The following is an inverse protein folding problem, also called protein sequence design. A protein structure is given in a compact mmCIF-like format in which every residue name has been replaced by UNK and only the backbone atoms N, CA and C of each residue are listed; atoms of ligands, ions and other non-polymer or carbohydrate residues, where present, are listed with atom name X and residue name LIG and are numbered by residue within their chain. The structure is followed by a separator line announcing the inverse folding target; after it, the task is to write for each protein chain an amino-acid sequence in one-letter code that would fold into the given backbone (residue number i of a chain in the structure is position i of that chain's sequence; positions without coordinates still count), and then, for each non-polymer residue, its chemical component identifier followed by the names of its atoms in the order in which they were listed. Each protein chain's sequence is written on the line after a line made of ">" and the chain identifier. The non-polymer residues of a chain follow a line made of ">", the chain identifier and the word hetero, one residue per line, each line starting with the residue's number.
data_IF_466455432497
#
_entry.id   IF_466455432497
#
_cell.length_a   1.000
_cell.length_b   1.000
_cell.length_c   1.000
_cell.angle_alpha   90.00
_cell.angle_beta   90.00
_cell.angle_gamma   90.00
#
_symmetry.space_group_name_H-M   'P 1'
#
loop_
_entity.id
_entity.type
_entity.pdbx_description
1 polymer ?
#
# COMPACT_ATOMS: atom_id res chain seq x y z
N UNK A 1 4.83 6.23 -10.55
CA UNK A 1 3.46 6.01 -10.25
C UNK A 1 3.26 6.43 -8.65
N UNK A 2 3.47 5.33 -8.26
CA UNK A 2 3.45 5.11 -6.29
C UNK A 2 4.51 6.46 -5.63
N UNK A 3 5.05 7.39 -6.45
CA UNK A 3 6.17 8.36 -5.33
C UNK A 3 5.10 9.12 -4.32
N UNK A 4 4.18 9.43 -4.79
CA UNK A 4 2.94 10.19 -3.76
C UNK A 4 2.99 9.62 -2.54
N UNK A 5 2.48 7.90 -2.52
CA UNK A 5 2.88 7.42 -1.64
C UNK A 5 3.72 7.66 -0.12
N UNK A 6 5.22 8.18 -0.54
CA UNK A 6 6.63 8.07 0.06
C UNK A 6 6.19 8.83 1.50
N UNK A 7 5.81 9.91 1.18
CA UNK A 7 5.45 10.64 2.54
C UNK A 7 4.17 10.28 3.32
N UNK A 8 3.43 9.13 3.05
CA UNK A 8 1.86 8.86 3.95
C UNK A 8 2.69 8.18 5.14
N UNK A 9 1.75 7.85 6.29
CA UNK A 9 1.79 7.43 7.14
C UNK A 9 0.22 6.59 7.49
N UNK A 10 0.72 5.40 8.00
CA UNK A 10 -0.28 4.53 8.40
C UNK A 10 -0.94 5.18 9.94
N UNK A 11 -2.08 5.41 9.98
CA UNK A 11 -2.56 5.20 11.42
C UNK A 11 -3.22 4.35 11.55
N UNK A 12 -2.34 3.41 12.62
CA UNK A 12 -3.04 2.37 13.28
C UNK A 12 -3.72 2.70 14.87
N UNK A 13 -4.52 3.09 13.85
CA UNK A 13 -5.83 3.26 15.42
C UNK A 13 -6.85 2.45 15.61
N UNK A 14 -6.82 1.97 16.38
CA UNK A 14 -8.31 0.53 15.98
C UNK A 14 -10.05 1.43 16.20
N UNK A 15 -10.08 2.47 16.53
CA UNK A 15 -11.24 3.12 17.23
C UNK A 15 -11.42 4.93 17.15
N UNK A 16 -10.42 5.35 16.46
CA UNK A 16 -11.37 6.96 16.15
C UNK A 16 -12.19 7.24 14.91
N UNK A 17 -13.13 7.45 14.92
CA UNK A 17 -14.85 7.70 13.69
C UNK A 17 -14.54 6.68 13.26
N UNK A 18 -14.77 5.28 13.48
CA UNK A 18 -15.17 4.19 12.29
C UNK A 18 -16.21 4.41 11.17
N UNK A 19 -16.42 5.27 10.85
CA UNK A 19 -17.24 6.03 9.77
C UNK A 19 -17.38 7.24 9.37
N UNK A 20 -16.00 7.41 9.84
CA UNK A 20 -15.38 8.89 8.93
C UNK A 20 -14.23 8.14 8.27
N UNK A 21 -14.59 8.82 6.58
CA UNK A 21 -13.87 8.51 5.42
C UNK A 21 -13.44 9.84 4.92
N UNK A 22 -11.97 10.23 5.43
CA UNK A 22 -11.41 11.39 4.93
C UNK A 22 -11.45 11.91 3.58
N UNK A 23 -11.68 12.95 3.19
CA UNK A 23 -11.84 13.66 1.89
C UNK A 23 -10.35 13.37 1.56
N UNK A 24 -10.17 13.07 -0.06
CA UNK A 24 -9.08 13.23 -0.04
C UNK A 24 -7.95 14.66 -0.41
N UNK A 25 -8.90 15.94 -0.29
CA UNK A 25 -8.27 17.15 0.51
C UNK A 25 -8.03 17.01 1.68
N UNK A 26 -8.22 16.53 2.56
CA UNK A 26 -8.04 16.21 3.66
C UNK A 26 -6.59 15.18 3.52
N UNK A 27 -7.14 14.74 3.10
CA UNK A 27 -5.60 13.45 3.42
C UNK A 27 -4.35 13.71 2.73
N UNK A 28 -4.58 14.96 1.70
CA UNK A 28 -3.75 15.21 1.18
C UNK A 28 -2.92 16.32 2.29
N UNK A 29 -3.63 16.98 2.95
CA UNK A 29 -2.55 18.12 3.94
C UNK A 29 -2.29 16.70 5.45
N UNK A 30 -2.83 15.79 5.82
CA UNK A 30 -2.87 15.13 6.70
C UNK A 30 -1.16 14.39 6.29
N UNK A 31 -1.40 13.50 5.05
CA UNK A 31 -1.14 12.68 4.15
C UNK A 31 -0.82 11.33 5.37
N UNK A 32 -1.94 11.25 6.40
CA UNK A 32 -1.95 10.35 7.24
C UNK A 32 -3.71 10.24 7.43
N UNK A 33 -4.00 8.20 6.58
CA UNK A 33 -5.13 7.80 7.17
C UNK A 33 -5.16 6.17 7.09
N UNK A 34 -6.24 5.84 7.17
CA UNK A 34 -6.03 4.34 7.35
C UNK A 34 -6.32 3.59 5.39
N UNK A 35 -7.05 2.67 5.76
CA UNK A 35 -6.36 1.66 4.27
C UNK A 35 -7.71 2.23 3.46
N UNK A 36 -8.74 2.76 3.76
CA UNK A 36 -10.37 3.67 3.07
C UNK A 36 -9.47 4.79 2.58
N UNK A 37 -8.85 5.93 3.26
CA UNK A 37 -8.41 6.96 2.98
C UNK A 37 -7.26 7.08 2.04
N UNK A 38 -6.47 5.85 2.35
CA UNK A 38 -5.09 5.69 1.45
C UNK A 38 -5.80 5.41 0.15
N UNK A 39 -6.73 4.72 -0.37
CA UNK A 39 -7.43 3.17 -1.23
C UNK A 39 -8.16 4.96 -1.96
N UNK A 40 -9.00 5.89 -1.58
CA UNK A 40 -9.36 6.70 -2.01
C UNK A 40 -8.99 7.49 -2.23
N UNK A 41 -7.72 8.27 -1.73
CA UNK A 41 -6.77 9.11 -2.01
C UNK A 41 -5.62 9.09 -3.51
N UNK A 42 -5.67 7.51 -3.50
CA UNK A 42 -4.93 7.09 -4.16
C UNK A 42 -5.56 6.84 -5.97
N UNK A 43 -6.69 6.41 -5.55
CA UNK A 43 -7.78 6.41 -6.96
C UNK A 43 -8.07 7.49 -7.52
N UNK A 44 -8.36 8.94 -6.56
CA UNK A 44 -8.09 10.01 -7.27
C UNK A 44 -7.19 10.53 -8.05
N UNK A 45 -5.64 10.08 -7.71
CA UNK A 45 -4.51 10.52 -8.25
C UNK A 45 -4.68 9.63 -9.21
N UNK A 46 -4.78 8.40 -9.69
CA UNK A 46 -4.89 7.48 -11.11
C UNK A 46 -5.99 8.02 -11.75
N UNK A 47 -6.63 8.94 -11.12
CA UNK A 47 -8.14 9.35 -12.57
C UNK A 47 -7.45 10.94 -12.72
N UNK A 48 -7.08 11.43 -12.35
CA UNK A 48 -6.49 12.56 -12.32
C UNK A 48 -5.41 12.51 -13.26
N UNK A 49 -4.71 11.40 -13.66
CA UNK A 49 -3.08 11.12 -14.18
C UNK A 49 -3.97 10.63 -15.51
N UNK A 50 -4.91 10.21 -15.77
CA UNK A 50 -5.71 9.39 -16.85
C UNK A 50 -5.68 8.25 -16.79
N UNK A 51 -5.35 7.88 -15.63
CA UNK A 51 -5.97 5.91 -16.05
C UNK A 51 -7.15 5.17 -15.07
N UNK A 52 -7.30 4.71 -16.48
CA UNK A 52 -9.17 4.23 -15.64
C UNK A 52 -8.97 3.16 -14.39
N UNK A 53 -9.26 3.68 -13.35
CA UNK A 53 -8.85 3.60 -11.60
C UNK A 53 -10.18 3.43 -11.13
N UNK A 54 -10.87 2.23 -10.36
CA UNK A 54 -11.48 1.89 -10.00
C UNK A 54 -11.37 1.74 -8.45
N UNK A 55 -11.63 2.33 -7.23
CA UNK A 55 -11.57 2.33 -6.35
C UNK A 55 -12.33 0.70 -5.55
N UNK A 56 -12.14 -0.14 -4.76
CA UNK A 56 -12.04 -1.41 -4.53
C UNK A 56 -12.44 -1.20 -2.74
N UNK A 57 -13.18 -1.52 -2.36
CA UNK A 57 -13.97 -2.03 -0.83
C UNK A 57 -13.76 -4.13 -0.58
N UNK A 58 -13.60 -4.37 0.09
CA UNK A 58 -14.05 -5.89 0.24
C UNK A 58 -13.05 -6.52 1.61
N UNK A 59 -12.46 -7.69 1.01
CA UNK A 59 -11.71 -8.56 1.72
C UNK A 59 -10.31 -8.44 1.80
N UNK A 60 -9.35 -8.37 2.89
CA UNK A 60 -7.64 -8.99 2.45
C UNK A 60 -7.42 -9.50 3.75
N UNK A 61 -6.29 -10.35 3.30
CA UNK A 61 -5.39 -10.63 4.34
C UNK A 61 -5.70 -12.14 5.05
N UNK A 62 -4.83 -12.86 5.98
CA UNK A 62 -5.29 -14.34 5.92
C UNK A 62 -6.92 -14.25 6.98
N UNK A 63 -7.11 -13.38 7.83
CA UNK A 63 -8.25 -13.45 8.59
C UNK A 63 -9.66 -12.63 7.38
N UNK A 64 -9.30 -12.53 6.38
CA UNK A 64 -10.68 -11.54 5.87
C UNK A 64 -11.21 -10.27 6.16
N UNK A 65 -10.16 -9.81 6.75
CA UNK A 65 -10.32 -8.08 7.05
C UNK A 65 -10.77 -7.23 6.34
N UNK A 66 -11.71 -6.45 6.41
CA UNK A 66 -12.31 -5.53 5.84
C UNK A 66 -11.37 -4.37 5.28
N UNK A 67 -10.99 -4.23 3.88
CA UNK A 67 -9.98 -3.82 3.24
C UNK A 67 -10.24 -3.38 2.22
N UNK A 68 -9.82 -1.99 1.61
CA UNK A 68 -9.75 -1.43 0.44
C UNK A 68 -8.26 -0.62 -0.19
N UNK A 69 -8.57 -0.94 -1.61
CA UNK A 69 -7.71 -0.67 -2.50
C UNK A 69 -8.10 -0.48 -3.69
N UNK A 70 -7.17 -0.02 -4.69
CA UNK A 70 -7.77 0.20 -5.96
C UNK A 70 -7.17 -0.41 -6.93
N UNK A 71 -7.84 -1.24 -8.03
CA UNK A 71 -7.35 -1.50 -9.21
C UNK A 71 -7.16 -0.46 -10.52
N UNK A 72 -6.30 -0.50 -11.16
CA UNK A 72 -6.25 0.26 -12.40
C UNK A 72 -6.13 -0.34 -13.56
N UNK A 73 -6.15 0.03 -14.95
CA UNK A 73 -5.92 -0.38 -16.44
C UNK A 73 -4.27 0.35 -16.76
N UNK A 74 -3.75 -0.13 -17.07
CA UNK A 74 -2.38 0.12 -18.01
C UNK A 74 -2.01 -0.97 -18.57
N UNK A 75 -1.77 -0.35 -20.32
CA UNK A 75 -1.06 -1.16 -21.30
C UNK A 75 -1.89 -2.11 -21.70
N UNK A 76 -3.46 -2.64 -21.36
CA UNK A 76 -4.20 -3.25 -21.74
C UNK A 76 -4.59 -4.43 -20.35
N UNK A 77 -4.26 -4.35 -19.36
CA UNK A 77 -3.79 -4.88 -18.03
C UNK A 77 -4.12 -4.10 -16.57
N UNK A 78 -4.95 -5.20 -16.11
CA UNK A 78 -5.32 -4.95 -15.19
C UNK A 78 -4.58 -5.07 -13.82
N UNK A 79 -4.39 -4.46 -12.92
CA UNK A 79 -3.45 -4.18 -11.92
C UNK A 79 -3.79 -3.50 -10.35
N UNK A 80 -3.83 -4.61 -9.42
CA UNK A 80 -3.76 -4.42 -8.02
C UNK A 80 -3.09 -3.19 -7.77
N UNK A 81 -3.32 -2.52 -6.83
CA UNK A 81 -2.61 -1.37 -6.19
C UNK A 81 -2.84 -1.07 -4.93
N UNK A 82 -2.13 -1.68 -4.04
CA UNK A 82 -2.48 -1.95 -2.69
C UNK A 82 -1.11 -0.50 -1.84
N UNK A 83 -1.96 0.24 -1.57
CA UNK A 83 -1.28 1.93 -1.13
C UNK A 83 -0.33 1.51 0.08
N UNK A 84 -0.97 1.00 0.86
CA UNK A 84 -0.01 0.87 2.39
C UNK A 84 1.11 -0.19 1.75
N UNK A 85 1.30 -0.89 1.54
CA UNK A 85 2.59 -2.07 0.97
C UNK A 85 3.68 -0.83 -0.36
N UNK A 86 3.10 0.04 0.09
CA UNK A 86 4.90 1.09 -0.88
C UNK A 86 6.06 0.88 -0.38
N UNK A 87 6.26 0.87 0.66
CA UNK A 87 7.42 0.50 1.19
C UNK A 87 8.09 -1.08 0.77
N UNK A 88 6.87 -2.18 0.45
CA UNK A 88 7.57 -3.33 -0.17
C UNK A 88 8.22 -3.10 -2.02
N UNK A 89 7.29 -1.97 -2.23
CA UNK A 89 8.18 -1.72 -3.72
C UNK A 89 6.99 -1.47 -4.69
N UNK A 90 7.13 -1.76 -6.15
CA UNK A 90 6.71 -0.91 -7.11
C UNK A 90 5.33 -2.25 -7.53
N UNK A 91 6.15 -3.40 -7.31
CA UNK A 91 5.23 -4.54 -7.71
C UNK A 91 4.85 -5.54 -6.07
N UNK A 92 3.51 -6.35 -6.33
CA UNK A 92 3.50 -7.25 -5.29
C UNK A 92 3.41 -8.66 -6.41
N UNK A 93 3.70 -9.67 -5.42
CA UNK A 93 3.58 -10.94 -6.00
C UNK A 93 2.20 -11.44 -6.36
N UNK A 94 1.99 -11.79 -7.62
CA UNK A 94 0.85 -12.28 -7.97
C UNK A 94 0.25 -12.99 -7.37
N UNK A 95 0.76 -14.44 -6.85
CA UNK A 95 0.09 -14.57 -5.75
C UNK A 95 -0.28 -14.45 -4.66
N UNK A 96 -0.04 -13.26 -3.93
CA UNK A 96 -0.63 -12.37 -3.09
C UNK A 96 -1.67 -11.76 -3.20
N UNK A 97 -1.96 -11.27 -4.58
CA UNK A 97 -3.77 -10.88 -5.17
C UNK A 97 -4.39 -11.49 -4.62
N UNK A 98 -4.33 -13.36 -4.05
CA UNK A 98 -5.76 -13.99 -4.17
C UNK A 98 -6.27 -13.51 -2.88
N UNK A 99 -5.29 -13.27 -2.24
CA UNK A 99 -5.68 -12.90 -0.74
C UNK A 99 -6.48 -11.91 -1.03
N UNK A 100 -7.07 -10.97 -1.77
CA UNK A 100 -8.08 -10.08 -2.14
C UNK A 100 -8.96 -10.30 -2.48
N UNK A 101 -10.54 -10.30 -1.71
CA UNK A 101 -11.30 -10.51 -2.42
C UNK A 101 -12.20 -9.58 -2.42
N UNK A 102 -12.60 -9.22 -3.89
CA UNK A 102 -13.56 -7.49 -4.20
C UNK A 102 -15.16 -8.04 -3.57
N UNK A 103 -15.58 -6.82 -2.81
CA UNK A 103 -17.17 -7.11 -3.17
C UNK A 103 -17.66 -6.36 -3.59
N UNK A 104 -16.89 -4.93 -4.01
CA UNK A 104 -17.79 -3.80 -4.67
C UNK A 104 -16.80 -2.91 -4.98
N UNK A 105 -17.07 -2.22 -6.36
CA UNK A 105 -15.88 -1.47 -6.76
C UNK A 105 -16.91 0.24 -7.19
N UNK A 106 -16.24 1.25 -7.50
CA UNK A 106 -16.73 1.77 -8.21
C UNK A 106 -15.65 2.72 -9.08
N UNK A 107 -15.82 2.96 -10.13
CA UNK A 107 -15.30 3.82 -10.99
C UNK A 107 -16.01 5.33 -11.42
N UNK A 108 -15.08 6.16 -11.44
CA UNK A 108 -15.46 7.85 -11.85
C UNK A 108 -14.98 7.23 -13.66
N UNK A 109 -15.83 8.22 -14.21
CA UNK A 109 -15.35 8.29 -16.15
C UNK A 109 -15.68 9.67 -16.21
N UNK A 110 -15.39 10.96 -16.05
CA UNK A 110 -15.70 12.55 -16.28
C UNK A 110 -16.60 12.27 -14.85
N UNK A 111 -18.15 12.57 -15.77
CA UNK A 111 -19.23 13.09 -15.11
C UNK A 111 -20.14 11.67 -14.50
N UNK A 112 -19.52 10.18 -14.80
CA UNK A 112 -20.59 9.18 -14.55
C UNK A 112 -20.14 8.47 -13.11
N UNK A 113 -20.50 8.08 -12.26
CA UNK A 113 -19.94 7.58 -11.60
C UNK A 113 -20.59 6.00 -11.50
N UNK A 114 -19.87 4.76 -11.95
CA UNK A 114 -20.12 3.78 -11.51
C UNK A 114 -19.86 2.42 -10.86
N UNK A 115 -21.20 1.77 -10.34
CA UNK A 115 -20.82 0.88 -9.29
C UNK A 115 -21.28 -0.40 -9.47
N UNK A 116 -20.27 -1.43 -9.10
CA UNK A 116 -19.87 -2.76 -9.32
C UNK A 116 -19.96 -3.50 -7.82
N UNK A 117 -20.74 -4.53 -8.56
CA UNK A 117 -20.50 -5.76 -7.16
C UNK A 117 -20.01 -6.63 -7.96
N UNK A 118 -19.09 -7.59 -6.99
CA UNK A 118 -18.50 -8.41 -7.61
C UNK A 118 -19.02 -9.62 -6.85
N UNK A 119 -18.83 -11.03 -7.80
CA UNK A 119 -19.45 -12.46 -7.18
C UNK A 119 -18.26 -12.72 -6.56
N UNK A 120 -18.45 -14.02 -6.08
CA UNK A 120 -17.20 -15.03 -5.40
C UNK A 120 -16.93 -15.69 -6.32
N UNK A 121 -15.72 -15.23 -6.77
CA UNK A 121 -14.91 -16.28 -7.20
C UNK A 121 -14.11 -16.93 -6.65
N UNK A 122 -14.74 -18.65 -6.88
CA UNK A 122 -13.30 -19.71 -6.46
C UNK A 122 -12.13 -19.38 -7.84
N UNK A 123 -10.98 -19.27 -6.67
CA UNK A 123 -9.70 -19.06 -8.05
C UNK A 123 -9.07 -20.67 -7.84
N UNK A 124 -9.16 -20.84 -9.47
CA UNK A 124 -8.90 -22.25 -9.67
C UNK A 124 -7.44 -21.88 -10.33
N UNK A 125 -6.51 -22.21 -9.39
CA UNK A 125 -4.90 -21.88 -9.74
C UNK A 125 -5.23 -23.37 -9.93
N UNK A 126 -4.18 -23.79 -11.59
CA UNK A 126 -3.78 -24.40 -12.05
C UNK A 126 -2.65 -24.98 -11.50
N UNK A 127 -2.43 -26.27 -10.47
CA UNK A 127 -1.27 -26.65 -10.46
C UNK A 127 -0.05 -25.98 -11.41
N UNK A 128 0.21 -26.11 -12.31
CA UNK A 128 1.34 -26.37 -13.35
C UNK A 128 1.43 -24.56 -13.33
N UNK A 129 0.95 -23.38 -12.77
CA UNK A 129 0.99 -22.56 -12.65
C UNK A 129 1.87 -21.88 -11.32
N UNK A 130 1.71 -22.51 -10.60
CA UNK A 130 2.18 -22.69 -8.84
C UNK A 130 3.47 -22.91 -8.85
N UNK A 131 4.92 -23.34 -9.50
CA UNK A 131 6.04 -23.26 -9.85
C UNK A 131 6.50 -21.81 -9.57
N UNK A 132 5.89 -21.03 -10.72
CA UNK A 132 6.11 -19.66 -11.54
C UNK A 132 5.80 -18.71 -10.35
N UNK A 133 4.99 -18.89 -9.85
CA UNK A 133 4.21 -17.98 -8.81
C UNK A 133 5.43 -18.07 -7.85
N UNK A 134 5.54 -19.17 -6.83
CA UNK A 134 6.10 -19.02 -6.24
C UNK A 134 7.77 -18.64 -6.27
N UNK A 135 8.59 -18.93 -7.32
CA UNK A 135 9.41 -18.42 -7.86
C UNK A 135 9.86 -16.83 -7.98
N UNK A 136 8.40 -15.69 -8.28
CA UNK A 136 8.15 -14.83 -8.75
C UNK A 136 8.20 -14.00 -6.86
N UNK A 137 7.23 -14.71 -6.66
CA UNK A 137 7.14 -14.82 -4.82
C UNK A 137 8.59 -14.25 -4.18
N UNK A 138 9.04 -15.73 -4.50
CA UNK A 138 10.07 -15.99 -3.37
C UNK A 138 11.77 -14.75 -4.08
N UNK A 139 11.65 -14.69 -5.13
CA UNK A 139 12.41 -13.25 -5.80
C UNK A 139 12.28 -12.03 -5.48
N UNK A 140 10.93 -11.56 -4.99
CA UNK A 140 10.32 -10.17 -4.22
C UNK A 140 10.77 -10.46 -2.99
N UNK A 141 10.83 -11.22 -2.48
CA UNK A 141 10.97 -11.01 -0.71
C UNK A 141 12.58 -11.36 -0.50
N UNK A 142 13.20 -11.80 -1.27
CA UNK A 142 14.36 -12.24 -1.01
C UNK A 142 15.20 -10.98 -1.43
N UNK A 143 15.24 -10.49 -2.53
CA UNK A 143 15.14 -8.48 -2.98
C UNK A 143 14.78 -7.60 -1.72
N UNK A 144 13.62 -7.62 -1.38
CA UNK A 144 12.83 -6.63 -0.22
C UNK A 144 14.40 -7.27 1.03
N UNK A 145 14.41 -8.28 1.20
CA UNK A 145 15.30 -8.45 2.78
C UNK A 145 16.68 -8.53 2.50
N UNK A 146 17.61 -8.36 1.65
CA UNK A 146 18.74 -8.21 1.11
C UNK A 146 18.60 -6.62 1.23
N UNK A 147 17.73 -5.72 0.76
CA UNK A 147 17.75 -4.44 0.48
C UNK A 147 17.68 -3.77 1.89
N UNK A 148 16.73 -4.37 3.13
CA UNK A 148 16.34 -3.79 4.53
C UNK A 148 17.50 -4.48 5.31
N UNK A 149 18.59 -5.47 5.09
CA UNK A 149 19.47 -5.80 6.11
C UNK A 149 20.72 -5.12 5.85
N UNK A 150 21.01 -4.68 4.57
CA UNK A 150 22.02 -4.26 3.64
C UNK A 150 21.74 -2.31 4.67
N UNK A 151 20.70 -2.19 4.31
CA UNK A 151 20.05 -0.30 5.38
C UNK A 151 20.71 -0.33 6.77
N UNK A 152 19.80 -1.62 7.77
CA UNK A 152 20.35 -1.81 8.91
C UNK A 152 22.12 -1.79 9.35
N UNK A 153 22.41 -2.72 8.30
CA UNK A 153 23.85 -2.96 8.62
C UNK A 153 24.74 -1.35 8.65
N UNK A 154 24.20 -0.74 7.24
CA UNK A 154 24.74 0.37 7.13
C UNK A 154 24.16 1.64 8.08
N UNK A 155 23.49 1.21 8.71
CA UNK A 155 22.47 2.72 9.62
C UNK A 155 23.40 2.19 11.01
N UNK A 156 23.33 0.79 11.68
CA UNK A 156 24.00 0.46 12.57
C UNK A 156 25.51 0.64 12.79
N UNK A 157 26.56 0.77 11.58
CA UNK A 157 27.55 0.57 11.11
C UNK A 157 27.81 2.63 11.23
N UNK A 158 27.30 3.56 10.71
CA UNK A 158 27.04 4.43 10.72
C UNK A 158 26.93 5.32 12.32
N UNK A 159 26.33 5.05 13.04
CA UNK A 159 25.85 5.27 14.17
C UNK A 159 27.03 4.69 15.22
N UNK A 160 27.68 3.85 14.92
CA UNK A 160 29.02 3.17 15.66
C UNK A 160 29.98 3.63 15.67
N UNK A 161 30.37 4.42 14.41
CA UNK A 161 31.46 4.77 13.91
C UNK A 161 31.32 6.47 13.72
N UNK A 162 30.55 6.93 14.05
CA UNK A 162 30.00 8.28 13.93
C UNK A 162 29.81 8.68 15.61
N UNK A 163 30.92 8.33 16.02
CA UNK A 163 30.89 8.42 17.82
C UNK A 163 30.34 9.41 18.46
N UNK A 164 29.49 9.38 19.04
CA UNK A 164 28.50 10.23 20.24
C UNK A 164 29.42 11.37 21.01
N UNK A 165 29.29 12.79 20.30
CA UNK A 165 30.32 13.75 20.98
C UNK A 165 29.60 14.04 22.20
N UNK A 166 30.82 14.40 23.32
CA UNK A 166 30.13 13.71 24.67
C UNK A 166 29.21 15.35 25.08
N UNK A 167 28.50 14.97 25.54
CA UNK A 167 27.80 16.25 25.63
C UNK A 167 28.24 17.13 27.14
N UNK A 168 28.79 18.09 26.54
CA UNK A 168 29.76 19.03 27.82
C UNK A 168 28.40 19.62 28.56
N UNK A 169 28.79 18.77 29.67
CA UNK A 169 27.89 19.58 31.01
C UNK A 169 28.50 20.73 31.09
N UNK A 170 27.14 21.67 30.91
CA UNK A 170 27.64 23.61 31.20
C UNK A 170 27.26 23.16 32.66
N UNK A 171 27.84 23.25 33.57
CA UNK A 171 28.25 23.74 34.95
C UNK A 171 28.18 25.19 34.71
N UNK A 172 26.53 25.61 35.42
CA UNK A 172 25.94 26.91 35.80
C UNK A 172 26.27 27.29 36.69
N UNK A 173 27.31 28.36 37.34
CA UNK A 173 27.61 28.93 38.80
C UNK A 173 26.58 30.17 38.45
N UNK A 174 26.33 29.88 40.17
CA UNK A 174 25.30 31.04 40.62
C UNK A 174 24.15 30.78 41.10
#
# INVERSE_FOLDING_TARGET
>A
MRKFLVACRCRSGRLEKRHYWQPPEEFEETKTGNCVDFALWTWRQLVGMGYPARFVVGKAGKFGEGHAWVTFEKDGKFHLLEPQMWPVGLRMPRISTLRYHPATSVACDRDKLSYYVHEKRASDLGLRMLPALVREWLSIWIRFWIRTITKIVLGVSRRIFSGTPKRQSNERPE
#
